data_IF_044603449885
#
_entry.id   IF_044603449885
#
_cell.length_a   1.000
_cell.length_b   1.000
_cell.length_c   1.000
_cell.angle_alpha   90.00
_cell.angle_beta   90.00
_cell.angle_gamma   90.00
#
_symmetry.space_group_name_H-M   'P 1'
#
loop_
_entity.id
_entity.type
_entity.pdbx_description
1 polymer ?
#
# COMPACT_ATOMS: atom_id res chain seq x y z
N UNK A 1 0.71 -11.25 3.32
CA UNK A 1 0.85 -10.65 2.36
C UNK A 1 -0.03 -11.87 1.48
N UNK A 2 -1.07 -11.57 1.12
CA UNK A 2 -2.21 -12.65 0.55
C UNK A 2 -2.31 -12.17 -0.84
N UNK A 3 -2.07 -11.18 -1.46
CA UNK A 3 -1.89 -10.51 -2.75
C UNK A 3 -1.43 -11.24 -3.64
N UNK A 4 -1.92 -11.97 -4.86
CA UNK A 4 -0.65 -12.59 -6.20
C UNK A 4 -1.71 -11.32 -7.49
N UNK A 5 -0.98 -11.42 -8.52
CA UNK A 5 -1.57 -11.45 -10.05
C UNK A 5 -1.56 -12.85 -10.40
N UNK A 6 -3.10 -12.61 -10.48
CA UNK A 6 -3.96 -13.39 -10.65
C UNK A 6 -3.86 -13.57 -12.29
N UNK A 7 -3.83 -12.82 -13.24
CA UNK A 7 -3.96 -12.50 -14.26
C UNK A 7 -3.28 -10.68 -14.96
N UNK A 8 -2.83 -10.76 -15.92
CA UNK A 8 -2.34 -9.34 -16.35
C UNK A 8 -2.71 -8.01 -15.79
N UNK A 9 -2.15 -7.21 -14.62
CA UNK A 9 -3.03 -6.11 -14.01
C UNK A 9 -4.05 -6.39 -12.76
N UNK A 10 -4.52 -7.71 -12.82
CA UNK A 10 -5.18 -8.35 -11.90
C UNK A 10 -5.15 -9.09 -10.23
N UNK A 11 -5.16 -8.05 -9.15
CA UNK A 11 -4.28 -8.37 -8.08
C UNK A 11 -5.57 -9.46 -7.14
N UNK A 12 -5.45 -10.78 -7.16
CA UNK A 12 -6.47 -11.63 -5.79
C UNK A 12 -5.62 -11.47 -4.50
N UNK A 13 -6.67 -11.55 -3.42
CA UNK A 13 -6.47 -12.28 -2.80
C UNK A 13 -7.05 -12.03 -1.33
N UNK A 14 -6.86 -12.08 -0.26
CA UNK A 14 -7.75 -12.13 1.43
C UNK A 14 -8.28 -11.19 2.12
N UNK A 15 -8.67 -10.30 2.17
CA UNK A 15 -8.61 -9.45 3.37
C UNK A 15 -10.24 -8.92 3.61
N UNK A 16 -10.28 -8.90 5.41
CA UNK A 16 -11.96 -9.11 6.00
C UNK A 16 -12.93 -10.23 5.82
N UNK A 17 -12.47 -11.50 5.77
CA UNK A 17 -13.03 -12.67 5.53
C UNK A 17 -13.70 -12.76 4.53
N UNK A 18 -13.20 -11.90 3.38
CA UNK A 18 -13.24 -12.49 1.84
C UNK A 18 -12.31 -12.21 0.69
N UNK A 19 -12.54 -13.17 -0.16
CA UNK A 19 -11.82 -13.10 -1.03
C UNK A 19 -12.14 -11.74 -2.18
N UNK A 20 -10.84 -10.95 -2.53
CA UNK A 20 -11.04 -9.63 -3.33
C UNK A 20 -10.36 -10.17 -4.72
N UNK A 21 -10.46 -10.06 -6.01
CA UNK A 21 -9.93 -9.13 -7.02
C UNK A 21 -10.15 -7.89 -7.38
N UNK A 22 -8.75 -7.36 -7.38
CA UNK A 22 -8.87 -5.40 -8.09
C UNK A 22 -7.35 -5.72 -8.99
N UNK A 23 -8.04 -4.55 -9.47
CA UNK A 23 -7.29 -3.84 -11.20
C UNK A 23 -7.72 -2.37 -11.03
N UNK A 24 -7.03 -1.87 -11.70
CA UNK A 24 -6.96 -0.32 -11.95
C UNK A 24 -6.93 0.27 -13.40
N UNK A 25 -7.75 1.43 -13.63
CA UNK A 25 -7.60 1.98 -14.83
C UNK A 25 -6.93 3.32 -14.44
N UNK A 26 -6.31 4.44 -14.98
CA UNK A 26 -5.58 5.78 -14.70
C UNK A 26 -6.76 6.74 -13.56
N UNK A 27 -7.84 6.49 -13.45
CA UNK A 27 -8.66 7.36 -12.54
C UNK A 27 -9.52 6.26 -11.78
N UNK A 28 -9.63 5.46 -12.11
CA UNK A 28 -10.47 4.40 -10.86
C UNK A 28 -10.04 3.08 -10.26
N UNK A 29 -9.81 2.71 -10.02
CA UNK A 29 -10.09 0.97 -8.98
C UNK A 29 -11.15 0.16 -8.90
N UNK A 30 -10.80 -0.76 -9.69
CA UNK A 30 -11.61 -1.97 -9.71
C UNK A 30 -11.91 -3.18 -8.98
N UNK A 31 -12.99 -3.64 -8.61
CA UNK A 31 -13.04 -4.78 -7.47
C UNK A 31 -13.97 -5.54 -7.85
N UNK A 32 -14.14 -6.86 -7.64
CA UNK A 32 -14.89 -7.72 -7.47
C UNK A 32 -14.87 -8.92 -5.72
N UNK A 33 -15.82 -9.08 -5.41
CA UNK A 33 -15.58 -10.01 -4.33
C UNK A 33 -16.40 -11.06 -4.56
N UNK A 34 -15.45 -12.52 -3.76
CA UNK A 34 -16.49 -13.36 -3.83
C UNK A 34 -16.71 -13.60 -2.51
N UNK A 35 -18.03 -14.02 -2.52
CA UNK A 35 -18.90 -14.63 -1.16
C UNK A 35 -18.58 -15.71 -0.65
N UNK A 36 -18.58 -16.42 0.50
CA UNK A 36 -18.99 -17.25 0.64
C UNK A 36 -19.90 -18.07 0.04
N UNK A 37 -20.25 -19.32 -0.75
CA UNK A 37 -21.11 -20.07 -1.18
C UNK A 37 -21.82 -20.50 -0.04
N UNK A 38 -22.53 -20.66 0.43
CA UNK A 38 -23.49 -20.61 1.95
C UNK A 38 -23.90 -21.76 1.02
N UNK A 39 -23.03 -23.33 2.18
CA UNK A 39 -23.34 -24.75 2.21
C UNK A 39 -25.37 -24.50 2.25
N UNK A 40 -25.82 -25.18 1.65
CA UNK A 40 -27.21 -25.01 1.61
C UNK A 40 -27.96 -25.93 2.29
N UNK A 41 -28.81 -24.96 3.71
CA UNK A 41 -29.68 -25.62 4.44
C UNK A 41 -30.51 -24.80 4.21
N UNK A 42 -31.50 -25.46 3.78
CA UNK A 42 -33.18 -25.85 3.40
C UNK A 42 -34.27 -24.85 4.04
N UNK A 43 -34.59 -24.27 2.52
CA UNK A 43 -35.82 -23.97 2.40
C UNK A 43 -36.57 -23.15 3.85
N UNK A 44 -36.82 -22.01 3.64
CA UNK A 44 -38.27 -21.37 3.83
C UNK A 44 -38.61 -20.24 3.30
N UNK A 45 -39.87 -20.12 2.50
CA UNK A 45 -40.59 -19.57 1.69
C UNK A 45 -41.57 -18.37 2.56
N UNK A 46 -40.90 -16.96 2.32
CA UNK A 46 -42.75 -15.98 2.62
C UNK A 46 -42.12 -14.98 2.00
N UNK A 47 -43.05 -14.44 0.73
CA UNK A 47 -43.73 -13.25 0.42
C UNK A 47 -43.07 -12.14 0.83
N UNK A 48 -42.51 -10.71 -0.45
CA UNK A 48 -42.50 -10.07 -0.67
C UNK A 48 -43.98 -9.08 -0.62
N UNK A 49 -44.09 -7.63 -0.49
CA UNK A 49 -44.89 -6.36 -0.02
C UNK A 49 -44.30 -5.28 0.19
N UNK A 50 -43.28 -4.16 -0.34
CA UNK A 50 -44.25 -3.68 -1.54
C UNK A 50 -44.16 -1.59 -1.35
N UNK A 51 -43.83 -1.23 -2.10
CA UNK A 51 -43.99 0.67 -1.69
C UNK A 51 -42.81 1.46 -1.76
N UNK A 52 -42.94 2.26 -3.23
CA UNK A 52 -42.04 3.30 -3.37
C UNK A 52 -41.41 4.17 -2.53
N UNK A 53 -40.40 4.82 -3.69
CA UNK A 53 -39.29 5.92 -3.28
C UNK A 53 -40.19 7.32 -3.92
N UNK A 54 -39.84 8.64 -3.12
CA UNK A 54 -38.68 9.32 -4.08
C UNK A 54 -38.17 10.21 -3.38
N UNK A 55 -36.67 10.28 -3.49
CA UNK A 55 -35.53 11.32 -4.22
C UNK A 55 -35.86 12.87 -2.91
N UNK A 56 -34.71 13.02 -2.81
CA UNK A 56 -34.04 14.51 -3.14
C UNK A 56 -32.43 14.83 -3.11
N UNK A 57 -31.87 15.69 -3.42
CA UNK A 57 -30.76 15.59 -4.54
C UNK A 57 -29.92 16.59 -3.27
N UNK A 58 -28.19 16.51 -3.24
CA UNK A 58 -27.88 17.67 -2.83
C UNK A 58 -26.43 17.41 -3.15
N UNK A 59 -25.58 18.29 -4.03
CA UNK A 59 -24.76 18.24 -4.76
C UNK A 59 -23.63 18.74 -4.01
N UNK A 60 -22.18 17.54 -3.59
CA UNK A 60 -20.97 18.06 -3.55
C UNK A 60 -19.65 17.78 -4.55
N UNK A 61 -18.59 18.52 -4.28
CA UNK A 61 -17.61 18.81 -5.42
C UNK A 61 -17.15 17.67 -4.57
N UNK A 62 -16.08 16.84 -6.14
CA UNK A 62 -15.03 16.35 -5.66
C UNK A 62 -13.25 16.44 -6.05
N UNK A 63 -12.64 16.22 -5.52
CA UNK A 63 -12.01 14.93 -6.07
C UNK A 63 -11.30 13.95 -5.86
N UNK A 64 -12.62 12.74 -5.90
CA UNK A 64 -11.80 11.45 -5.30
C UNK A 64 -11.70 10.17 -6.65
N UNK A 65 -10.41 9.37 -6.44
CA UNK A 65 -10.19 8.00 -6.91
C UNK A 65 -11.45 7.56 -7.08
N UNK A 66 -12.15 6.98 -8.08
CA UNK A 66 -13.88 6.31 -8.53
C UNK A 66 -13.40 4.93 -7.53
N UNK A 67 -14.11 4.30 -6.94
CA UNK A 67 -13.76 2.96 -6.34
C UNK A 67 -15.54 2.13 -7.18
N UNK A 68 -14.77 1.13 -8.06
CA UNK A 68 -15.90 0.77 -9.13
C UNK A 68 -16.00 -0.76 -8.84
N UNK A 69 -17.28 -1.52 -8.66
CA UNK A 69 -17.27 -2.80 -8.89
C UNK A 69 -17.72 -3.52 -10.11
N UNK A 70 -17.10 -4.68 -10.57
CA UNK A 70 -17.01 -4.94 -12.12
C UNK A 70 -18.44 -5.93 -12.28
N UNK A 71 -19.51 -5.77 -13.19
CA UNK A 71 -20.42 -6.60 -13.14
C UNK A 71 -19.68 -7.39 -14.21
N UNK A 72 -20.54 -9.00 -13.97
CA UNK A 72 -20.28 -9.99 -14.78
C UNK A 72 -21.45 -10.04 -15.65
N UNK A 73 -21.40 -10.30 -17.03
CA UNK A 73 -22.83 -9.97 -18.12
C UNK A 73 -22.27 -11.52 -18.62
N UNK A 74 -23.36 -12.43 -18.51
CA UNK A 74 -23.52 -14.15 -18.86
C UNK A 74 -23.31 -15.07 -17.81
N UNK A 75 -23.13 -15.50 -16.80
CA UNK A 75 -23.98 -16.79 -16.93
C UNK A 75 -24.78 -17.22 -15.71
N UNK A 76 -26.24 -17.75 -15.83
CA UNK A 76 -27.22 -17.90 -15.24
C UNK A 76 -27.08 -18.80 -13.94
N UNK A 77 -26.70 -17.98 -12.93
CA UNK A 77 -27.16 -18.80 -11.53
C UNK A 77 -27.45 -17.79 -10.29
N UNK A 78 -28.54 -17.48 -10.27
CA UNK A 78 -29.24 -17.06 -8.99
C UNK A 78 -28.90 -15.86 -8.35
N UNK A 79 -28.94 -14.94 -8.81
CA UNK A 79 -28.88 -13.23 -8.63
C UNK A 79 -29.60 -13.14 -6.94
N UNK A 80 -28.57 -13.25 -6.17
CA UNK A 80 -29.45 -12.76 -4.74
C UNK A 80 -29.22 -11.07 -5.38
N UNK A 81 -29.95 -10.26 -5.17
CA UNK A 81 -29.60 -8.83 -5.29
C UNK A 81 -29.23 -8.52 -3.93
N UNK A 82 -27.82 -8.56 -3.47
CA UNK A 82 -27.30 -8.03 -2.37
C UNK A 82 -27.25 -6.54 -2.32
N UNK A 83 -28.42 -5.68 -1.79
CA UNK A 83 -28.56 -4.13 -2.03
C UNK A 83 -27.18 -3.90 -1.61
N UNK A 84 -26.89 -2.60 -2.73
CA UNK A 84 -25.44 -1.89 -2.11
C UNK A 84 -25.58 -1.22 -1.24
N UNK A 85 -24.60 -1.68 -0.30
CA UNK A 85 -24.76 -0.58 1.33
C UNK A 85 -23.26 -0.08 0.92
N UNK A 86 -22.32 0.13 -0.07
CA UNK A 86 -21.25 0.93 0.23
C UNK A 86 -19.94 0.66 1.07
N UNK A 87 -20.43 -0.78 1.96
CA UNK A 87 -19.54 -1.61 2.66
C UNK A 87 -18.11 -2.10 2.28
N UNK A 88 -18.27 -2.65 1.09
CA UNK A 88 -17.42 -3.24 0.41
C UNK A 88 -16.18 -1.73 -0.04
N UNK A 89 -17.10 -0.76 -0.45
CA UNK A 89 -15.97 0.39 -0.58
C UNK A 89 -15.31 1.33 0.75
N UNK A 90 -16.09 1.09 1.57
CA UNK A 90 -15.64 1.84 2.67
C UNK A 90 -14.37 0.38 2.90
N UNK A 91 -14.14 -0.69 3.22
CA UNK A 91 -13.24 -1.75 3.45
C UNK A 91 -12.03 -0.93 2.46
N UNK A 92 -12.44 -1.00 1.19
CA UNK A 92 -11.25 -0.61 0.47
C UNK A 92 -10.53 0.89 0.45
N UNK A 93 -11.22 1.73 0.71
CA UNK A 93 -11.06 2.90 1.42
C UNK A 93 -10.20 3.54 2.59
N UNK A 94 -10.55 2.09 3.63
CA UNK A 94 -9.66 2.05 4.91
C UNK A 94 -8.29 1.48 4.78
N UNK A 95 -8.59 -0.18 4.06
CA UNK A 95 -7.07 -0.55 3.49
C UNK A 95 -6.09 -0.09 3.24
N UNK A 96 -6.09 0.98 2.02
CA UNK A 96 -5.77 1.32 0.80
C UNK A 96 -5.48 2.70 1.37
N UNK A 97 -6.63 3.47 2.65
CA UNK A 97 -5.77 4.54 3.71
C UNK A 97 -6.35 5.84 2.18
N UNK A 98 -7.17 5.70 1.25
CA UNK A 98 -7.29 6.37 0.57
C UNK A 98 -8.03 8.02 0.22
N UNK A 99 -8.09 8.08 2.19
CA UNK A 99 -8.43 9.29 2.58
C UNK A 99 -7.04 10.23 3.11
N UNK A 100 -6.00 9.90 2.80
CA UNK A 100 -4.37 10.24 2.74
C UNK A 100 -4.11 10.93 1.29
N UNK A 101 -4.04 11.90 1.36
CA UNK A 101 -3.43 13.09 0.17
C UNK A 101 -2.39 12.77 -0.15
N UNK A 102 -2.05 11.05 -0.95
CA UNK A 102 -0.35 11.12 -0.76
C UNK A 102 -0.01 11.91 -1.77
N UNK A 103 -0.17 12.51 -3.08
CA UNK A 103 0.51 13.62 -3.97
C UNK A 103 0.66 14.63 -2.64
N UNK A 104 0.31 15.27 -1.78
CA UNK A 104 0.52 16.36 -1.05
C UNK A 104 1.83 15.65 -0.25
N UNK A 105 1.93 14.58 0.61
CA UNK A 105 2.90 14.23 1.13
C UNK A 105 4.08 13.73 0.38
N UNK A 106 4.18 13.21 -0.69
CA UNK A 106 4.64 13.25 -2.07
C UNK A 106 5.80 14.35 -2.27
N UNK A 107 5.16 15.44 -2.48
CA UNK A 107 5.87 17.02 -2.57
C UNK A 107 5.89 17.82 -1.05
N UNK A 108 5.51 17.54 0.45
CA UNK A 108 6.24 17.63 1.34
C UNK A 108 7.75 16.87 1.32
N UNK A 109 7.47 15.57 0.92
CA UNK A 109 9.17 15.04 1.30
C UNK A 109 10.17 15.35 0.47
N UNK A 110 9.37 15.23 -0.97
CA UNK A 110 10.66 16.20 -1.74
C UNK A 110 11.67 17.24 -2.01
N UNK A 111 10.08 18.31 -1.03
CA UNK A 111 10.72 19.45 -0.59
C UNK A 111 12.10 19.37 0.23
N UNK A 112 12.03 18.59 0.77
CA UNK A 112 12.98 19.04 2.30
C UNK A 112 14.16 17.43 2.03
N UNK A 113 14.00 16.65 1.00
CA UNK A 113 14.95 15.70 0.56
C UNK A 113 15.02 15.56 -0.44
N UNK A 114 16.58 15.72 -1.22
CA UNK A 114 16.37 15.38 -2.55
C UNK A 114 16.43 14.40 -3.47
N UNK A 115 17.37 13.18 -2.34
CA UNK A 115 17.24 12.20 -3.06
C UNK A 115 15.72 11.25 -3.15
N UNK A 116 14.82 11.75 -2.03
CA UNK A 116 13.47 10.98 -1.99
C UNK A 116 12.77 11.92 -3.58
N UNK A 117 12.98 13.10 -3.55
CA UNK A 117 12.14 13.99 -5.37
C UNK A 117 13.18 13.13 -6.31
N UNK A 118 14.19 12.78 -6.31
CA UNK A 118 14.73 11.71 -8.04
C UNK A 118 13.89 10.43 -7.51
N UNK A 119 13.71 9.85 -6.73
CA UNK A 119 13.34 8.62 -6.47
C UNK A 119 11.97 8.73 -6.47
N UNK A 120 10.61 9.66 -6.35
CA UNK A 120 9.32 10.29 -5.98
C UNK A 120 8.74 10.26 -8.19
N UNK A 121 9.90 10.24 -8.73
CA UNK A 121 9.54 10.67 -10.30
C UNK A 121 9.51 9.50 -11.42
N UNK A 122 9.94 8.15 -10.02
CA UNK A 122 9.78 6.92 -10.75
C UNK A 122 8.93 5.97 -10.17
N UNK A 123 9.08 6.49 -8.50
CA UNK A 123 8.35 5.61 -7.63
C UNK A 123 6.92 6.14 -7.71
N UNK A 124 6.17 6.30 -8.20
CA UNK A 124 4.71 7.09 -7.80
C UNK A 124 3.84 5.62 -6.95
N UNK A 125 2.36 6.46 -6.53
CA UNK A 125 1.33 5.37 -5.95
C UNK A 125 1.81 4.52 -5.39
N UNK A 126 3.02 4.44 -4.66
CA UNK A 126 3.23 3.48 -3.47
C UNK A 126 2.78 4.10 -2.37
N UNK A 127 1.76 3.13 -1.66
CA UNK A 127 0.82 3.31 -0.18
C UNK A 127 1.02 2.78 0.76
N UNK A 128 0.76 2.69 1.58
CA UNK A 128 0.76 2.41 2.92
C UNK A 128 -0.63 1.73 3.22
N UNK A 129 -0.57 -0.10 3.47
CA UNK A 129 -2.07 -0.45 3.67
C UNK A 129 -2.29 -0.79 5.15
N UNK A 130 -3.45 -0.55 5.27
CA UNK A 130 -3.97 -0.81 6.79
C UNK A 130 -4.33 -2.11 7.16
N UNK A 131 -3.56 -2.68 7.28
CA UNK A 131 -2.97 -4.25 7.53
C UNK A 131 -4.18 -4.74 8.83
N UNK A 132 -4.58 -5.41 8.83
CA UNK A 132 -5.85 -6.44 10.03
C UNK A 132 -4.30 -6.38 10.95
N UNK A 133 -4.32 -6.13 12.18
CA UNK A 133 -3.42 -6.45 13.29
C UNK A 133 -2.88 -7.91 13.62
N UNK A 134 -3.84 -8.72 13.32
CA UNK A 134 -3.47 -10.17 13.83
C UNK A 134 -2.61 -10.59 12.82
N UNK A 135 -3.26 -10.63 11.60
CA UNK A 135 -2.58 -11.07 9.88
C UNK A 135 -1.24 -10.13 10.42
N UNK A 136 -1.29 -8.91 10.44
CA UNK A 136 0.34 -8.15 10.17
C UNK A 136 1.08 -8.95 11.42
N UNK A 137 0.91 -8.53 12.81
CA UNK A 137 1.82 -9.47 13.54
C UNK A 137 2.60 -11.04 13.43
N UNK A 138 1.58 -11.88 12.89
CA UNK A 138 2.11 -13.33 12.46
C UNK A 138 2.65 -13.81 11.09
N UNK A 139 2.21 -12.70 10.02
CA UNK A 139 2.81 -12.52 9.07
C UNK A 139 4.46 -11.93 9.49
N UNK A 140 4.48 -11.13 10.15
CA UNK A 140 5.89 -10.05 10.35
C UNK A 140 6.54 -11.18 11.31
N UNK A 141 5.86 -11.71 11.99
CA UNK A 141 7.19 -12.95 12.92
C UNK A 141 7.81 -13.87 12.29
N UNK A 142 7.00 -14.58 11.18
CA UNK A 142 7.68 -15.15 9.85
C UNK A 142 8.52 -14.46 9.01
N UNK A 143 8.69 -13.31 9.32
CA UNK A 143 10.10 -13.10 8.36
C UNK A 143 11.34 -12.16 8.63
N UNK A 144 11.66 -12.64 10.13
CA UNK A 144 12.75 -12.52 10.72
C UNK A 144 13.78 -13.68 9.97
N UNK A 145 15.00 -12.86 9.33
CA UNK A 145 16.04 -14.05 8.86
C UNK A 145 15.95 -14.91 7.61
N UNK A 146 14.94 -14.28 6.45
CA UNK A 146 14.04 -15.27 5.87
C UNK A 146 13.93 -13.86 4.39
N UNK A 147 13.27 -14.45 3.55
CA UNK A 147 13.49 -13.92 1.90
C UNK A 147 11.38 -13.42 1.53
N UNK A 148 11.17 -12.75 0.89
CA UNK A 148 9.50 -12.68 0.38
C UNK A 148 9.34 -13.68 -0.10
N UNK A 149 9.74 -14.65 -0.60
CA UNK A 149 9.11 -15.26 -1.78
C UNK A 149 8.99 -16.71 -0.79
N UNK A 150 9.69 -16.92 0.28
CA UNK A 150 9.60 -18.29 1.17
C UNK A 150 8.43 -17.82 2.11
N UNK A 151 8.51 -16.79 2.33
CA UNK A 151 7.61 -16.09 3.62
C UNK A 151 5.70 -15.98 3.02
N UNK A 152 6.02 -16.10 1.56
CA UNK A 152 4.38 -16.11 1.29
C UNK A 152 4.00 -17.32 1.05
N UNK A 153 4.83 -18.19 0.46
CA UNK A 153 4.44 -19.74 0.49
C UNK A 153 4.66 -20.65 2.28
N UNK A 154 4.83 -19.72 3.21
CA UNK A 154 4.49 -19.88 4.58
C UNK A 154 3.32 -19.50 4.98
N UNK A 155 3.06 -18.47 5.13
CA UNK A 155 1.99 -17.46 5.21
C UNK A 155 0.68 -18.48 4.46
N UNK A 156 0.91 -18.58 3.27
CA UNK A 156 -0.07 -19.64 2.67
C UNK A 156 -0.20 -20.73 3.07
N UNK A 157 0.27 -21.70 3.29
CA UNK A 157 0.46 -23.21 4.36
C UNK A 157 -0.29 -22.71 5.33
N UNK A 158 0.13 -21.65 6.36
CA UNK A 158 -0.65 -21.43 7.38
C UNK A 158 -1.75 -21.33 7.23
N UNK A 159 -2.58 -19.90 6.21
CA UNK A 159 -3.98 -20.04 6.14
C UNK A 159 -4.92 -21.03 5.85
N UNK A 160 -4.21 -22.02 4.72
CA UNK A 160 -4.57 -23.09 4.71
C UNK A 160 -4.73 -24.18 5.49
N UNK A 161 -3.41 -24.04 6.32
CA UNK A 161 -3.88 -25.10 7.55
C UNK A 161 -4.88 -25.14 8.62
N UNK A 162 -4.69 -23.84 9.04
CA UNK A 162 -5.56 -23.28 10.39
C UNK A 162 -6.54 -21.81 10.24
N UNK A 163 -6.78 -21.58 9.06
CA UNK A 163 -7.32 -20.77 8.42
C UNK A 163 -9.09 -21.24 8.15
N UNK A 164 -10.11 -20.05 8.08
CA UNK A 164 -11.61 -20.53 7.89
C UNK A 164 -11.37 -20.85 6.43
N UNK A 165 -11.90 -21.81 5.57
CA UNK A 165 -12.11 -21.66 4.13
C UNK A 165 -13.42 -20.54 3.82
N UNK A 166 -12.91 -19.82 3.20
CA UNK A 166 -13.53 -18.81 1.94
C UNK A 166 -14.01 -19.75 0.70
N UNK A 167 -13.59 -19.67 -0.43
CA UNK A 167 -13.79 -20.43 -1.75
C UNK A 167 -12.43 -20.62 -2.95
N UNK A 168 -13.23 -21.19 -3.64
CA UNK A 168 -11.81 -22.09 -4.63
C UNK A 168 -12.03 -20.81 -5.55
N UNK A 169 -11.15 -20.54 -6.40
CA UNK A 169 -11.11 -20.03 -7.53
C UNK A 169 -9.98 -20.45 -8.46
N UNK A 170 -10.50 -21.13 -9.78
CA UNK A 170 -9.23 -22.13 -10.54
C UNK A 170 -8.53 -22.93 -9.78
N UNK A 171 -9.37 -23.83 -9.45
CA UNK A 171 -8.48 -25.08 -8.34
C UNK A 171 -7.94 -24.58 -6.92
N UNK A 172 -7.58 -23.21 -7.05
CA UNK A 172 -6.74 -22.62 -5.77
C UNK A 172 -7.51 -22.13 -4.06
N UNK A 173 -7.25 -22.82 -3.15
CA UNK A 173 -8.01 -23.04 -2.04
C UNK A 173 -7.90 -21.33 -1.51
N UNK A 174 -8.63 -20.61 -1.30
CA UNK A 174 -8.71 -19.45 -0.43
C UNK A 174 -9.45 -19.76 0.86
N UNK A 175 -8.57 -19.35 1.85
CA UNK A 175 -8.77 -19.28 3.34
C UNK A 175 -8.65 -17.74 4.12
N UNK A 176 -9.57 -17.69 5.31
CA UNK A 176 -8.56 -16.58 5.97
C UNK A 176 -7.79 -16.69 6.72
N UNK A 177 -7.06 -15.77 7.60
CA UNK A 177 -6.08 -15.77 8.07
C UNK A 177 -6.49 -16.36 9.47
N UNK A 178 -6.06 -17.16 10.20
CA UNK A 178 -5.96 -17.53 11.25
C UNK A 178 -6.35 -17.14 12.61
N UNK A 179 -7.41 -17.21 13.26
CA UNK A 179 -7.92 -16.59 14.50
C UNK A 179 -6.42 -16.63 15.57
N UNK A 180 -6.87 -15.89 16.77
CA UNK A 180 -5.98 -16.07 17.69
C UNK A 180 -6.07 -17.47 18.43
N UNK A 181 -6.96 -17.69 18.68
CA UNK A 181 -7.90 -18.73 19.20
C UNK A 181 -6.54 -20.15 18.51
N UNK A 182 -7.27 -20.03 17.47
CA UNK A 182 -6.55 -21.12 16.40
C UNK A 182 -4.99 -21.50 16.55
N UNK A 183 -4.26 -19.94 16.44
CA UNK A 183 -2.96 -20.00 16.73
C UNK A 183 -2.63 -20.52 18.33
N UNK A 184 -2.92 -20.48 19.09
CA UNK A 184 -3.00 -20.39 20.45
C UNK A 184 -2.78 -22.01 20.77
N UNK A 185 -3.70 -22.67 20.17
CA UNK A 185 -3.70 -24.49 20.38
C UNK A 185 -2.21 -24.82 20.42
N UNK A 186 -2.34 -25.67 21.68
CA UNK A 186 -0.85 -26.94 22.26
C UNK A 186 -0.60 -27.21 20.86
N UNK A 187 -1.15 -28.17 20.05
CA UNK A 187 -0.97 -28.62 18.93
C UNK A 187 -0.17 -28.23 17.51
N UNK A 188 -0.22 -26.69 17.75
CA UNK A 188 0.07 -25.57 17.02
C UNK A 188 1.11 -25.57 16.35
N UNK A 189 2.45 -25.73 17.26
CA UNK A 189 4.07 -25.89 17.37
C UNK A 189 4.44 -26.88 16.56
N UNK A 190 4.04 -28.16 17.00
CA UNK A 190 4.22 -29.06 15.84
C UNK A 190 3.89 -29.05 14.61
N UNK A 191 2.67 -29.01 14.23
CA UNK A 191 2.14 -28.54 13.17
C UNK A 191 2.97 -27.76 12.32
N UNK A 192 3.43 -26.40 12.60
CA UNK A 192 3.89 -25.92 12.23
C UNK A 192 5.37 -25.68 11.93
N UNK A 193 6.05 -26.70 12.64
CA UNK A 193 7.63 -27.49 12.52
C UNK A 193 7.26 -28.41 11.33
N UNK A 194 6.52 -29.38 10.83
CA UNK A 194 6.31 -29.66 10.07
C UNK A 194 6.13 -29.12 8.83
N UNK A 195 4.97 -27.88 8.89
CA UNK A 195 5.39 -27.27 7.51
C UNK A 195 6.09 -26.15 7.62
N UNK A 196 7.50 -26.60 7.74
CA UNK A 196 8.66 -25.73 7.74
C UNK A 196 8.99 -24.31 8.25
N UNK A 197 7.79 -23.75 9.52
CA UNK A 197 8.11 -22.87 9.99
C UNK A 197 10.08 -22.61 10.90
N UNK A 198 9.97 -23.80 11.23
CA UNK A 198 11.36 -24.09 11.94
C UNK A 198 11.30 -23.39 13.13
N UNK A 199 12.19 -22.50 13.83
CA UNK A 199 12.35 -22.24 15.24
C UNK A 199 10.78 -21.12 15.49
N UNK A 200 10.54 -20.34 14.24
CA UNK A 200 9.62 -19.60 14.09
C UNK A 200 8.05 -20.15 15.06
N UNK A 201 7.48 -21.83 14.42
CA UNK A 201 6.93 -22.01 15.22
C UNK A 201 6.22 -21.96 16.27
N UNK A 202 7.58 -21.88 17.00
CA UNK A 202 6.86 -21.76 18.73
C UNK A 202 6.78 -20.35 18.91
N UNK A 203 7.26 -19.12 18.23
CA UNK A 203 7.20 -17.90 18.01
C UNK A 203 5.81 -17.63 18.05
N UNK A 204 4.88 -17.90 16.91
CA UNK A 204 3.74 -18.10 16.65
C UNK A 204 2.80 -18.54 17.44
N UNK A 205 2.55 -19.56 18.20
CA UNK A 205 1.94 -20.57 19.12
C UNK A 205 2.34 -19.37 20.17
N UNK A 206 3.26 -19.57 20.86
CA UNK A 206 3.37 -18.77 22.28
C UNK A 206 3.15 -17.43 22.57
N UNK A 207 2.75 -16.52 20.88
CA UNK A 207 2.56 -14.69 20.89
C UNK A 207 1.23 -15.14 21.11
N UNK A 208 0.57 -16.14 20.11
CA UNK A 208 -0.84 -15.98 20.64
C UNK A 208 -1.84 -16.99 21.98
N UNK A 209 -0.64 -17.22 22.69
CA UNK A 209 -1.01 -17.88 23.69
C UNK A 209 -1.07 -16.68 24.73
N UNK A 210 -0.11 -16.02 24.92
CA UNK A 210 0.12 -14.85 25.51
C UNK A 210 -0.84 -13.71 25.35
N UNK A 211 -0.92 -13.64 24.33
CA UNK A 211 -1.98 -12.63 24.36
C UNK A 211 -3.50 -13.04 24.37
N UNK A 212 -3.46 -14.38 24.80
CA UNK A 212 -4.93 -15.11 24.78
C UNK A 212 -5.23 -15.05 26.29
N UNK A 213 -4.04 -15.52 26.77
CA UNK A 213 -3.44 -15.37 28.48
C UNK A 213 -4.01 -14.10 29.43
N UNK A 214 -2.73 -12.85 28.80
CA UNK A 214 -2.66 -11.75 29.74
C UNK A 214 -3.48 -10.54 29.03
N UNK A 215 -3.89 -11.29 27.98
CA UNK A 215 -4.80 -9.54 27.37
C UNK A 215 -5.61 -9.56 26.48
N UNK A 216 -6.43 -10.98 26.57
CA UNK A 216 -7.51 -10.94 25.30
C UNK A 216 -7.75 -10.63 23.97
N UNK A 217 -8.28 -11.04 23.25
CA UNK A 217 -8.08 -11.24 22.07
C UNK A 217 -8.54 -9.57 21.19
N UNK A 218 -8.85 -8.83 21.35
CA UNK A 218 -8.82 -7.62 21.71
C UNK A 218 -7.67 -6.51 21.60
N UNK A 219 -6.45 -7.12 22.18
CA UNK A 219 -5.93 -6.33 22.38
C UNK A 219 -4.65 -5.56 21.57
N UNK A 220 -4.40 -6.69 20.49
CA UNK A 220 -3.51 -5.99 19.01
C UNK A 220 -4.78 -4.72 18.59
N UNK A 221 -5.45 -4.58 18.57
CA UNK A 221 -6.67 -3.89 18.23
C UNK A 221 -6.65 -2.68 18.82
N UNK A 222 -7.04 -2.52 19.92
CA UNK A 222 -6.48 -1.59 21.22
C UNK A 222 -5.13 -0.67 20.92
N UNK A 223 -4.13 -1.58 20.42
CA UNK A 223 -2.77 -0.42 20.05
C UNK A 223 -2.86 0.65 18.90
N UNK A 224 -4.21 0.34 18.18
CA UNK A 224 -4.28 1.55 17.30
C UNK A 224 -4.46 2.74 18.39
N UNK A 225 -4.88 2.94 19.46
CA UNK A 225 -5.41 3.89 20.46
C UNK A 225 -3.92 4.41 20.77
N UNK A 226 -3.32 3.32 21.09
CA UNK A 226 -1.87 3.53 22.25
C UNK A 226 -0.76 4.82 21.57
N UNK A 227 -0.44 5.35 22.45
CA UNK A 227 0.97 5.96 21.35
C UNK A 227 2.23 5.16 20.97
N UNK A 228 2.83 5.32 20.04
CA UNK A 228 3.30 4.78 19.18
C UNK A 228 4.44 3.97 20.22
N UNK A 229 5.21 4.61 20.78
CA UNK A 229 6.39 3.92 21.68
C UNK A 229 5.92 2.82 22.52
N UNK A 230 4.37 3.17 23.30
CA UNK A 230 4.09 2.08 23.70
C UNK A 230 3.56 1.26 23.21
N UNK A 231 3.28 1.11 22.22
CA UNK A 231 2.21 0.34 21.08
C UNK A 231 3.54 -1.06 21.03
N UNK A 232 4.77 -0.48 20.22
CA UNK A 232 6.14 -0.88 20.42
C UNK A 232 6.67 -1.57 21.13
N UNK A 233 6.58 -0.87 22.26
CA UNK A 233 7.25 -1.51 23.62
C UNK A 233 6.82 -2.60 23.45
N UNK A 234 4.87 -2.73 23.69
CA UNK A 234 3.97 -3.67 24.21
C UNK A 234 4.13 -5.09 23.34
N UNK A 235 4.17 -4.52 21.65
CA UNK A 235 4.39 -5.63 20.90
C UNK A 235 6.08 -6.78 20.98
N UNK A 236 6.79 -5.86 21.76
CA UNK A 236 8.51 -6.28 22.39
C UNK A 236 8.16 -7.38 23.14
N UNK A 237 7.25 -7.32 24.09
CA UNK A 237 7.02 -8.74 24.69
C UNK A 237 6.65 -9.70 24.15
N UNK A 238 6.22 -10.01 23.21
CA UNK A 238 5.77 -11.43 22.35
C UNK A 238 6.88 -12.17 22.13
N UNK A 239 6.77 -13.53 22.43
CA UNK A 239 8.32 -14.03 21.56
C UNK A 239 8.29 -13.65 20.31
N UNK A 240 9.25 -13.89 19.94
CA UNK A 240 10.03 -13.43 18.42
C UNK A 240 10.08 -11.92 17.89
N UNK A 241 9.17 -10.91 18.69
CA UNK A 241 8.92 -10.13 18.20
C UNK A 241 10.25 -8.96 18.74
N UNK A 242 10.68 -8.60 17.81
CA UNK A 242 12.27 -7.42 18.24
C UNK A 242 11.62 -6.14 17.48
N UNK A 243 12.98 -5.12 17.60
CA UNK A 243 12.51 -3.58 17.26
C UNK A 243 11.87 -3.57 15.96
N UNK A 244 12.18 -4.15 14.74
CA UNK A 244 12.28 -4.05 13.46
C UNK A 244 10.92 -4.63 13.48
N UNK A 245 10.42 -5.79 14.10
CA UNK A 245 8.75 -6.69 13.65
C UNK A 245 8.03 -5.96 14.47
N UNK A 246 8.18 -4.87 15.51
CA UNK A 246 7.21 -4.02 16.52
C UNK A 246 7.07 -3.05 15.52
N UNK A 247 7.72 -2.69 14.65
CA UNK A 247 7.82 -1.29 14.19
C UNK A 247 7.27 -1.37 12.57
N UNK A 248 7.05 -2.82 12.02
CA UNK A 248 6.17 -3.16 10.74
C UNK A 248 5.31 -3.01 11.14
N UNK A 249 4.62 -4.19 12.80
CA UNK A 249 3.38 -3.86 12.84
C UNK A 249 2.81 -2.38 13.28
N UNK A 250 3.61 -1.99 14.16
CA UNK A 250 3.11 -0.19 13.76
C UNK A 250 2.47 0.47 13.06
N UNK A 251 3.93 0.00 11.66
CA UNK A 251 3.27 0.67 10.93
C UNK A 251 2.64 0.55 9.72
N UNK A 252 2.52 -0.38 9.36
CA UNK A 252 1.30 -1.52 8.53
C UNK A 252 -0.29 -1.26 9.18
N UNK A 253 -0.34 -1.43 10.69
CA UNK A 253 -1.20 -2.15 10.95
C UNK A 253 -1.75 -1.65 12.35
N UNK A 254 -1.40 -0.57 12.83
CA UNK A 254 -1.92 0.32 14.28
C UNK A 254 -1.46 1.27 14.19
N UNK A 255 -1.75 2.37 12.78
CA UNK A 255 -2.04 3.71 12.05
C UNK A 255 -0.45 4.41 13.18
N UNK A 256 0.54 4.15 13.09
CA UNK A 256 1.96 4.69 13.12
C UNK A 256 2.76 4.98 12.37
N UNK A 257 2.26 6.34 11.77
CA UNK A 257 2.64 6.46 9.98
C UNK A 257 4.15 6.69 10.20
N UNK A 258 4.86 6.89 11.55
CA UNK A 258 6.02 7.63 12.18
C UNK A 258 7.25 5.76 12.47
N UNK A 259 6.48 5.78 12.71
CA UNK A 259 7.28 4.03 12.73
C UNK A 259 8.03 3.67 11.98
N UNK A 260 8.98 3.75 11.71
CA UNK A 260 10.11 3.39 11.00
C UNK A 260 11.17 1.80 11.45
N UNK A 261 10.88 0.34 10.01
CA UNK A 261 11.42 -0.57 10.32
C UNK A 261 12.51 -0.39 9.99
N UNK A 262 13.71 -0.35 10.75
CA UNK A 262 15.10 0.00 9.90
C UNK A 262 15.60 -1.79 10.07
N UNK A 263 15.64 -2.52 8.62
CA UNK A 263 16.83 -3.47 8.65
C UNK A 263 18.24 -3.31 7.60
N UNK A 264 18.61 -4.07 7.52
CA UNK A 264 19.68 -4.48 6.43
C UNK A 264 19.32 -3.28 5.24
N UNK A 265 18.49 -3.37 4.56
CA UNK A 265 18.09 -2.30 3.34
C UNK A 265 18.29 -0.95 3.69
N UNK A 266 17.24 -0.53 4.13
CA UNK A 266 17.18 0.51 5.26
C UNK A 266 18.46 1.19 6.21
N UNK A 267 19.09 0.42 6.58
CA UNK A 267 20.60 0.62 6.65
C UNK A 267 21.94 0.59 5.22
N UNK A 268 21.50 0.14 4.07
CA UNK A 268 22.20 0.28 3.33
C UNK A 268 21.38 1.84 2.60
N UNK A 269 20.45 2.22 2.36
CA UNK A 269 19.79 3.45 2.15
C UNK A 269 20.79 4.54 2.67
N UNK A 270 20.41 4.32 4.14
CA UNK A 270 20.91 6.05 4.96
C UNK A 270 22.28 5.61 4.54
N UNK A 271 23.39 4.77 4.40
CA UNK A 271 24.81 4.88 4.15
C UNK A 271 24.93 5.20 3.10
N UNK A 272 24.18 4.41 2.07
CA UNK A 272 24.65 4.86 0.06
C UNK A 272 23.71 6.11 -0.22
N UNK A 273 23.13 6.77 0.41
CA UNK A 273 22.41 7.80 -0.19
C UNK A 273 22.34 9.24 0.62
N UNK A 274 22.16 8.83 2.33
CA UNK A 274 22.40 9.35 3.38
C UNK A 274 23.59 9.89 3.76
N UNK A 275 24.59 9.32 3.55
CA UNK A 275 25.88 9.53 4.11
C UNK A 275 26.20 9.11 5.42
N UNK A 276 25.25 8.04 6.46
CA UNK A 276 25.35 8.12 7.61
C UNK A 276 26.02 7.65 8.19
N UNK A 277 26.77 6.11 7.70
CA UNK A 277 27.77 5.77 8.52
C UNK A 277 28.94 6.96 8.66
N UNK A 278 29.32 7.85 7.37
CA UNK A 278 30.57 8.53 7.25
C UNK A 278 30.53 9.80 8.22
N UNK A 279 29.16 9.60 8.55
CA UNK A 279 29.00 11.02 9.99
C UNK A 279 29.50 10.49 11.09
N UNK A 280 28.56 9.12 11.05
CA UNK A 280 29.13 8.69 12.54
C UNK A 280 29.83 7.58 13.35
N UNK A 281 30.68 7.09 12.09
CA UNK A 281 31.90 6.12 12.33
C UNK A 281 31.67 4.71 13.00
N UNK A 282 30.06 4.15 12.30
CA UNK A 282 29.53 3.49 13.02
C UNK A 282 29.03 2.33 11.81
N UNK A 283 29.98 0.65 12.26
CA UNK A 283 29.97 -0.28 11.46
C UNK A 283 28.89 -1.33 11.66
N UNK A 284 28.09 -1.51 12.39
CA UNK A 284 27.01 -2.59 12.87
C UNK A 284 25.30 -1.98 13.25
N UNK A 285 24.77 -2.67 12.87
CA UNK A 285 23.36 -1.78 12.96
C UNK A 285 22.72 -2.66 14.79
N UNK A 286 23.39 -2.11 15.87
CA UNK A 286 22.66 -1.74 17.31
C UNK A 286 21.63 -1.39 17.50
N UNK A 287 21.00 -1.26 18.84
CA UNK A 287 19.45 -0.97 19.00
C UNK A 287 19.85 0.36 19.00
N UNK A 288 20.85 0.85 19.37
CA UNK A 288 21.04 2.20 19.74
C UNK A 288 21.48 3.10 18.33
N UNK A 289 21.88 2.06 17.10
CA UNK A 289 21.87 2.82 15.78
C UNK A 289 20.61 2.83 15.00
N UNK A 290 19.56 1.48 15.19
CA UNK A 290 18.45 1.50 14.86
C UNK A 290 17.50 3.32 15.45
N UNK A 291 17.68 3.14 16.30
CA UNK A 291 17.01 4.05 17.16
C UNK A 291 17.10 5.95 16.38
N UNK A 292 18.71 5.61 16.06
CA UNK A 292 19.22 7.21 16.10
C UNK A 292 18.93 7.12 14.14
N UNK A 293 18.79 5.99 13.36
CA UNK A 293 18.30 6.08 11.68
C UNK A 293 16.98 6.51 12.26
N UNK A 294 16.61 6.19 12.93
CA UNK A 294 14.95 6.40 12.81
C UNK A 294 14.51 7.57 13.48
N UNK A 295 15.30 8.25 14.03
CA UNK A 295 15.34 9.68 14.53
C UNK A 295 15.30 10.94 13.41
N UNK A 296 16.31 9.65 12.29
CA UNK A 296 16.94 11.02 11.73
C UNK A 296 15.95 11.30 10.41
N UNK A 297 15.27 9.92 9.91
CA UNK A 297 14.11 9.95 8.79
C UNK A 297 12.89 10.90 9.39
N UNK A 298 12.47 10.60 10.97
CA UNK A 298 11.53 11.26 11.53
C UNK A 298 11.64 12.66 11.81
N UNK A 299 12.90 13.12 11.77
CA UNK A 299 13.57 14.36 11.73
C UNK A 299 13.30 15.25 10.07
N UNK A 300 13.27 14.62 9.02
CA UNK A 300 13.39 14.74 7.81
C UNK A 300 11.86 14.78 7.18
N UNK A 301 11.18 13.66 7.89
CA UNK A 301 9.90 13.33 6.63
C UNK A 301 8.79 13.81 7.40
N UNK A 302 8.82 14.11 8.94
CA UNK A 302 7.85 14.40 10.08
C UNK A 302 7.33 12.97 9.77
N UNK A 303 5.62 13.29 10.50
CA UNK A 303 4.90 12.84 10.93
C UNK A 303 4.50 11.26 10.12
N UNK A 304 4.81 11.52 9.00
CA UNK A 304 4.61 10.18 7.78
C UNK A 304 5.92 9.12 7.44
N UNK A 305 6.92 9.52 8.26
CA UNK A 305 8.37 9.36 8.00
C UNK A 305 8.21 7.92 7.54
N UNK A 306 7.72 6.98 8.08
CA UNK A 306 7.19 5.67 7.69
C UNK A 306 6.70 5.16 6.55
N UNK A 307 6.14 6.01 6.01
CA UNK A 307 5.47 6.05 4.53
C UNK A 307 6.11 6.40 3.68
N UNK A 308 7.18 7.79 3.43
CA UNK A 308 8.02 8.00 3.06
C UNK A 308 9.82 6.89 3.09
N UNK A 309 9.89 5.96 3.84
CA UNK A 309 10.64 4.93 3.69
C UNK A 309 10.18 3.77 3.40
N UNK A 310 8.90 4.09 2.75
CA UNK A 310 8.61 2.52 2.54
C UNK A 310 8.45 3.20 0.73
N UNK A 311 8.41 3.96 -0.04
CA UNK A 311 8.52 4.54 -0.89
C UNK A 311 10.66 3.78 -1.31
N UNK A 312 10.93 4.74 -0.54
CA UNK A 312 12.53 4.40 -0.76
C UNK A 312 12.70 2.73 -0.64
N UNK A 313 12.06 1.80 0.37
CA UNK A 313 12.35 0.71 0.57
C UNK A 313 12.00 -0.05 -0.99
N UNK A 314 10.87 0.42 -1.27
CA UNK A 314 10.14 -0.22 -2.59
C UNK A 314 11.25 0.31 -4.08
N UNK A 315 11.68 1.29 -4.02
CA UNK A 315 12.73 1.72 -4.89
C UNK A 315 13.75 0.71 -4.83
N UNK A 316 14.15 0.29 -3.64
CA UNK A 316 15.33 -0.56 -3.51
C UNK A 316 15.31 -2.67 -3.98
N UNK A 317 14.15 -2.70 -3.96
CA UNK A 317 13.57 -4.12 -4.00
C UNK A 317 14.39 -4.28 -5.50
N UNK A 318 14.97 -5.57 -5.42
CA UNK A 318 15.59 -6.05 -7.29
C UNK A 318 14.65 -6.04 -7.59
N UNK A 319 13.06 -6.55 -7.79
CA UNK A 319 12.17 -6.38 -8.32
C UNK A 319 12.25 -4.86 -9.30
N UNK A 320 12.54 -4.04 -9.14
CA UNK A 320 12.19 -2.68 -9.43
C UNK A 320 13.78 -1.81 -10.13
N UNK A 321 14.48 -2.59 -9.86
CA UNK A 321 15.66 -1.91 -10.01
C UNK A 321 15.84 -1.75 -12.01
N UNK A 322 14.96 -2.09 -12.29
CA UNK A 322 14.85 -2.41 -13.87
C UNK A 322 14.07 -1.11 -14.09
N UNK A 323 13.10 -0.75 -13.80
CA UNK A 323 12.27 0.88 -13.54
C UNK A 323 13.37 2.21 -13.42
N UNK A 324 14.66 1.60 -12.27
CA UNK A 324 15.41 2.85 -12.26
C UNK A 324 16.40 3.28 -13.37
N UNK A 325 16.42 1.86 -14.50
CA UNK A 325 17.22 1.99 -16.17
C UNK A 325 16.46 2.98 -16.89
N UNK A 326 15.03 2.87 -17.00
CA UNK A 326 14.32 3.79 -17.86
C UNK A 326 14.63 5.24 -17.98
N UNK A 327 15.12 5.17 -18.94
CA UNK A 327 15.21 7.13 -19.04
C UNK A 327 14.36 7.96 -18.80
N UNK A 328 14.84 8.69 -18.00
CA UNK A 328 13.85 9.96 -17.18
C UNK A 328 13.90 10.86 -19.46
N UNK A 329 12.27 10.51 -19.35
CA UNK A 329 12.27 11.64 -20.65
C UNK A 329 12.01 12.68 -19.83
N UNK A 330 12.96 13.35 -19.73
CA UNK A 330 12.91 15.26 -20.07
C UNK A 330 11.55 15.63 -20.73
N UNK A 331 10.51 16.16 -20.02
CA UNK A 331 9.79 16.65 -21.21
C UNK A 331 10.82 17.70 -21.44
N UNK A 332 11.16 18.03 -22.54
CA UNK A 332 12.01 18.95 -22.75
C UNK A 332 10.74 20.36 -22.31
N UNK A 333 11.51 21.13 -21.85
CA UNK A 333 10.87 22.29 -21.22
C UNK A 333 10.58 23.45 -22.84
N UNK A 334 9.62 23.85 -22.79
CA UNK A 334 8.97 24.90 -24.06
C UNK A 334 10.32 26.08 -23.60
N UNK A 335 11.22 26.28 -23.68
CA UNK A 335 11.91 27.59 -24.14
C UNK A 335 11.24 28.67 -24.26
N UNK A 336 10.21 29.01 -24.22
CA UNK A 336 9.32 30.68 -24.27
C UNK A 336 10.59 31.60 -24.66
N UNK A 337 11.24 31.32 -25.86
CA UNK A 337 11.96 32.88 -26.29
C UNK A 337 11.24 33.83 -26.13
N UNK A 338 11.30 35.05 -25.21
CA UNK A 338 10.55 36.14 -25.51
C UNK A 338 11.78 36.95 -26.08
N UNK A 339 11.70 37.31 -27.38
CA UNK A 339 12.53 38.10 -27.87
C UNK A 339 11.53 39.39 -27.99
N UNK A 340 12.05 40.55 -27.35
CA UNK A 340 11.70 41.79 -27.51
C UNK A 340 12.38 42.07 -28.65
N UNK A 341 11.76 42.63 -29.69
CA UNK A 341 12.12 43.44 -31.02
C UNK A 341 11.88 44.65 -30.55
N UNK A 342 12.67 46.15 -30.07
CA UNK A 342 12.62 47.29 -29.80
C UNK A 342 12.41 47.52 -31.39
N UNK A 343 11.11 47.80 -31.97
CA UNK A 343 11.48 48.62 -33.21
C UNK A 343 10.74 50.19 -32.75
N UNK A 344 12.27 50.99 -33.48
CA UNK A 344 12.03 52.26 -33.09
C UNK A 344 11.34 53.15 -34.34
N UNK A 345 10.03 53.39 -33.58
CA UNK A 345 9.37 54.49 -34.85
C UNK A 345 9.92 55.71 -34.03
N UNK A 346 10.48 56.56 -35.14
CA UNK A 346 10.31 58.08 -34.72
C UNK A 346 8.70 58.47 -35.03
N UNK A 347 8.37 59.45 -33.61
CA UNK A 347 6.89 59.68 -33.52
C UNK A 347 7.51 61.29 -33.19
N UNK A 348 7.90 62.11 -33.28
CA UNK A 348 8.02 63.62 -32.26
C UNK A 348 6.61 64.06 -31.64
N UNK A 349 7.55 64.53 -30.39
CA UNK A 349 6.39 64.86 -29.32
C UNK A 349 5.56 64.25 -28.35
N UNK A 350 5.55 63.71 -27.38
CA UNK A 350 4.80 64.17 -25.88
C UNK A 350 3.78 63.65 -25.69
N UNK A 351 3.67 62.50 -25.52
CA UNK A 351 3.08 61.63 -24.17
C UNK A 351 3.00 60.39 -23.90
N UNK A 352 3.15 59.75 -22.11
CA UNK A 352 4.14 58.57 -22.23
C UNK A 352 2.58 57.97 -21.99
N UNK A 353 1.80 56.75 -22.37
CA UNK A 353 1.04 55.62 -21.88
C UNK A 353 1.30 54.71 -22.78
N UNK A 354 2.29 53.60 -22.11
CA UNK A 354 2.58 52.38 -22.98
C UNK A 354 1.70 51.13 -22.80
N UNK A 355 0.57 50.95 -23.92
CA UNK A 355 0.30 50.24 -23.97
C UNK A 355 0.76 48.53 -24.56
N UNK A 356 0.72 47.27 -23.73
CA UNK A 356 1.14 46.03 -24.41
C UNK A 356 0.51 45.59 -24.63
N UNK A 357 0.55 45.08 -26.17
CA UNK A 357 -0.61 43.74 -26.75
C UNK A 357 0.94 42.76 -27.17
N UNK A 358 0.05 41.37 -26.63
CA UNK A 358 0.68 40.28 -27.41
C UNK A 358 0.00 39.66 -28.02
N UNK A 359 1.39 38.97 -28.99
CA UNK A 359 0.55 38.27 -30.36
C UNK A 359 1.04 36.99 -29.74
N UNK A 360 0.33 35.50 -30.05
CA UNK A 360 1.21 34.50 -29.86
C UNK A 360 0.43 33.93 -31.69
N UNK A 361 1.89 33.33 -31.96
CA UNK A 361 2.00 33.26 -33.04
C UNK A 361 2.10 31.48 -32.93
N UNK A 362 1.43 30.62 -33.57
CA UNK A 362 1.62 29.15 -33.42
C UNK A 362 2.35 28.40 -34.68
N UNK A 363 3.27 27.81 -34.49
CA UNK A 363 3.67 27.25 -35.55
C UNK A 363 3.17 25.94 -36.44
N UNK A 364 2.68 25.99 -37.58
CA UNK A 364 2.10 24.55 -38.23
C UNK A 364 3.10 24.20 -38.70
N UNK A 365 2.98 22.47 -38.18
CA UNK A 365 2.96 21.26 -38.78
C UNK A 365 4.25 21.09 -39.69
N UNK A 366 4.46 19.49 -39.40
CA UNK A 366 5.35 18.26 -40.29
C UNK A 366 5.24 16.91 -40.20
N UNK A 367 4.12 16.79 -41.33
CA UNK A 367 4.24 15.59 -41.78
C UNK A 367 5.25 14.50 -42.25
N UNK A 368 4.86 13.25 -41.19
CA UNK A 368 5.98 12.43 -41.11
C UNK A 368 4.97 11.49 -42.88
N UNK A 369 5.49 11.33 -43.88
CA UNK A 369 5.54 10.52 -44.79
C UNK A 369 5.71 9.14 -44.75
N UNK A 370 4.88 8.29 -44.68
CA UNK A 370 5.65 6.93 -45.29
C UNK A 370 6.20 6.69 -46.35
N UNK A 371 7.49 5.88 -46.17
CA UNK A 371 8.53 5.12 -47.73
C UNK A 371 8.08 3.78 -47.59
N UNK A 372 7.37 3.00 -48.32
CA UNK A 372 7.70 1.76 -49.03
C UNK A 372 8.94 1.90 -50.02
N UNK A 373 9.86 0.35 -49.97
CA UNK A 373 10.35 -0.08 -50.71
C UNK A 373 10.63 -1.24 -50.95
N UNK A 374 9.82 -2.10 -51.71
CA UNK A 374 10.33 -3.23 -52.68
C UNK A 374 11.51 -3.21 -53.32
N UNK A 375 12.36 -4.25 -53.11
CA UNK A 375 12.62 -4.83 -54.28
C UNK A 375 13.27 -6.07 -53.75
#
# INVERSE_FOLDING_TARGET
MTWRETSNGHWTGVMGGRVWTLTQTDDALWYHTYGSQGCPSTEDKRKRRGGAEPAQLAKRSKPMVAVKEERDCDQDLGVVNSKWDGSEEKVLRDYFQLNVPLGELYREWASVDHHFKDIANMFTGVRMLRQDPTECLFSFICTSNNHISRIQGMIERLCVKLGAPLCQLDGTPYHDFPSIQALADSTVEACLRDLGFGYRARFLQQSARQILDSHGPDWLLSLRRAPYLEARDALRTLPGVGLKVADCVCLMSLDKACALPVDTHMWQIAQRDYRYSVATGRKSLTDKVYQDIGDFFRKLWGSHAGWAHSVLFCADLKKFQKLKELPIKKEEGIEVKVELEESTEDVKNGDKGSRQKAKIINPKGLVKKEGSKKS
#
